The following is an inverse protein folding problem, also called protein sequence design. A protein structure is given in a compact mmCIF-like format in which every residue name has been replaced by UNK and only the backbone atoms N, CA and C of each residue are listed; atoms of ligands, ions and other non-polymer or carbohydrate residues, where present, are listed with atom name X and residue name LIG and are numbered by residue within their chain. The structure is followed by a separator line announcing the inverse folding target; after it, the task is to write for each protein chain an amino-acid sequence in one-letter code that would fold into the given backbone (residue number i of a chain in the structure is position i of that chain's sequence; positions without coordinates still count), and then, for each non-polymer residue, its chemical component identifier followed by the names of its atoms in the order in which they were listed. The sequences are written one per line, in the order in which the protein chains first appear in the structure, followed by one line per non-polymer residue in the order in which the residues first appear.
data_IF_044158222660
#
_entry.id   IF_044158222660
#
_cell.length_a   1.000
_cell.length_b   1.000
_cell.length_c   1.000
_cell.angle_alpha   90.00
_cell.angle_beta   90.00
_cell.angle_gamma   90.00
#
_symmetry.space_group_name_H-M   'P 1'
#
loop_
_entity.id
_entity.type
_entity.pdbx_description
1 polymer ?
#
# COMPACT_ATOMS: atom_id res chain seq x y z
N UNK A 1 -17.62 21.00 12.31
CA UNK A 1 -16.67 20.44 11.96
C UNK A 1 -17.31 19.19 10.82
N UNK A 2 -17.10 19.18 9.37
CA UNK A 2 -17.41 18.48 8.39
C UNK A 2 -17.14 16.85 8.96
N UNK A 3 -17.95 16.16 8.46
CA UNK A 3 -17.62 15.29 8.66
C UNK A 3 -17.42 14.20 7.45
N UNK A 4 -16.21 12.81 7.88
CA UNK A 4 -16.27 11.93 6.64
C UNK A 4 -15.89 10.30 7.33
N UNK A 5 -17.13 9.90 6.35
CA UNK A 5 -17.02 8.29 6.55
C UNK A 5 -16.38 7.53 5.68
N UNK A 6 -14.71 7.02 6.41
CA UNK A 6 -13.91 5.97 5.74
C UNK A 6 -14.26 4.84 5.85
N UNK A 7 -14.48 3.53 4.96
CA UNK A 7 -14.49 2.27 4.80
C UNK A 7 -13.50 2.05 4.88
N UNK A 8 -13.11 1.13 5.54
CA UNK A 8 -11.29 0.60 5.43
C UNK A 8 -11.99 -1.27 5.91
N UNK A 9 -11.31 -2.11 5.09
CA UNK A 9 -11.14 -3.33 5.59
C UNK A 9 -9.97 -3.75 6.45
N UNK A 10 -8.77 -2.88 6.02
CA UNK A 10 -7.42 -3.31 7.16
C UNK A 10 -7.86 -1.78 8.31
N UNK A 11 -8.15 -2.44 9.04
CA UNK A 11 -7.78 -1.48 10.25
C UNK A 11 -7.85 -1.79 11.46
N UNK A 12 -7.04 -1.74 12.38
CA UNK A 12 -6.45 -1.63 13.99
C UNK A 12 -7.78 -2.56 14.38
N UNK A 13 -7.10 -3.92 14.71
CA UNK A 13 -5.59 -4.14 15.10
C UNK A 13 -4.46 -4.98 14.32
N UNK A 14 -5.61 -5.04 13.07
CA UNK A 14 -4.71 -5.15 11.75
C UNK A 14 -2.94 -4.95 11.79
N UNK A 15 -2.17 -5.61 11.24
CA UNK A 15 -1.45 -4.84 10.91
C UNK A 15 -1.02 -4.85 9.63
N UNK A 16 0.42 -4.00 9.51
CA UNK A 16 1.42 -4.08 8.36
C UNK A 16 1.17 -2.98 7.33
N UNK A 17 1.55 -2.65 6.47
CA UNK A 17 1.81 -1.67 5.49
C UNK A 17 -0.23 -1.00 4.73
N UNK A 18 -0.86 -1.81 4.61
CA UNK A 18 -2.45 -1.51 4.21
C UNK A 18 -3.32 -0.29 5.56
N UNK A 19 -2.71 -1.02 6.71
CA UNK A 19 -3.20 0.07 7.98
C UNK A 19 -2.27 1.26 8.03
N UNK A 20 -1.03 1.30 7.99
CA UNK A 20 -0.57 2.87 7.91
C UNK A 20 -1.59 4.03 7.55
N UNK A 21 -1.59 4.02 6.00
CA UNK A 21 -2.48 5.30 5.49
C UNK A 21 -2.97 5.95 6.29
N UNK A 22 -4.01 4.73 6.37
CA UNK A 22 -5.67 5.34 6.88
C UNK A 22 -5.19 5.49 8.52
N UNK A 23 -4.65 5.06 9.04
CA UNK A 23 -4.84 5.65 10.72
C UNK A 23 -4.11 6.67 10.96
N UNK A 24 -3.39 6.84 9.72
CA UNK A 24 -2.18 8.32 9.95
C UNK A 24 -2.91 9.61 9.25
N UNK A 25 -3.58 9.16 8.36
CA UNK A 25 -4.99 10.34 7.73
C UNK A 25 -5.77 10.70 8.77
N UNK A 26 -6.74 9.52 9.60
CA UNK A 26 -7.17 9.76 10.67
C UNK A 26 -6.92 10.29 11.64
N UNK A 27 -5.58 9.97 12.16
CA UNK A 27 -5.09 11.02 13.07
C UNK A 27 -4.98 12.81 12.85
N UNK A 28 -4.55 13.30 11.77
CA UNK A 28 -4.16 14.21 11.09
C UNK A 28 -5.39 14.76 10.74
N UNK A 29 -6.38 14.34 10.37
CA UNK A 29 -7.91 14.89 9.72
C UNK A 29 -8.31 16.08 10.57
N UNK A 30 -8.43 15.67 12.10
CA UNK A 30 -9.41 16.73 13.15
C UNK A 30 -8.39 18.02 12.87
N UNK A 31 -7.09 18.05 12.75
CA UNK A 31 -6.20 19.31 13.00
C UNK A 31 -6.79 20.46 11.44
N UNK A 32 -7.16 19.04 10.49
CA UNK A 32 -7.35 20.24 8.84
C UNK A 32 -8.85 20.22 9.21
N UNK A 33 -10.08 20.13 10.33
CA UNK A 33 -11.26 20.71 10.43
C UNK A 33 -12.17 19.73 10.04
N UNK A 34 -11.65 17.81 9.67
CA UNK A 34 -12.25 16.93 9.38
C UNK A 34 -12.88 16.45 10.75
N UNK A 35 -13.81 15.41 10.60
CA UNK A 35 -14.26 14.85 11.58
C UNK A 35 -13.89 13.45 10.93
N UNK A 36 -13.97 12.04 11.02
CA UNK A 36 -13.78 10.51 10.79
C UNK A 36 -14.08 10.51 11.57
N UNK A 37 -15.29 9.31 10.81
CA UNK A 37 -15.95 8.36 10.99
C UNK A 37 -15.65 6.54 10.26
N UNK A 38 -15.12 6.47 11.41
CA UNK A 38 -14.37 5.12 10.65
C UNK A 38 -15.35 3.48 10.72
N UNK A 39 -15.56 2.88 9.20
CA UNK A 39 -16.37 1.67 9.16
C UNK A 39 -15.06 0.63 8.75
N UNK A 40 -15.35 -0.34 9.74
CA UNK A 40 -14.19 -1.84 9.73
C UNK A 40 -14.97 -2.95 9.80
N UNK A 41 -14.47 -3.90 9.64
CA UNK A 41 -15.35 -5.53 9.88
C UNK A 41 -14.85 -5.75 11.15
N UNK A 42 -15.72 -6.40 11.52
CA UNK A 42 -15.71 -7.33 12.79
C UNK A 42 -16.03 -8.81 12.70
N UNK A 43 -14.53 -8.84 13.49
CA UNK A 43 -14.15 -10.65 13.48
C UNK A 43 -13.26 -10.74 11.96
N UNK A 44 -12.94 -9.96 11.24
CA UNK A 44 -12.08 -10.61 10.24
C UNK A 44 -10.65 -11.26 10.54
N UNK A 45 -10.25 -12.21 9.03
CA UNK A 45 -9.17 -12.74 9.03
C UNK A 45 -7.65 -12.05 8.82
N UNK A 46 -7.58 -11.17 9.54
CA UNK A 46 -6.21 -10.53 9.12
C UNK A 46 -4.97 -11.26 9.08
N UNK A 47 -4.12 -10.95 7.65
CA UNK A 47 -2.78 -11.38 7.98
C UNK A 47 -1.77 -11.40 9.12
N UNK A 48 -1.92 -10.36 9.63
CA UNK A 48 -1.01 -9.95 10.95
C UNK A 48 -1.70 -8.96 11.70
N UNK A 49 -1.26 -9.43 13.14
CA UNK A 49 -2.00 -8.05 14.08
C UNK A 49 -0.87 -7.08 14.83
N UNK A 50 -1.37 -6.21 14.56
CA UNK A 50 -0.30 -5.24 15.10
C UNK A 50 -1.38 -4.10 16.17
N UNK A 51 -1.62 -4.52 17.53
CA UNK A 51 -1.94 -3.17 18.50
C UNK A 51 -1.72 -2.02 18.76
N UNK A 52 -0.62 -1.58 18.02
CA UNK A 52 0.57 -0.71 18.61
C UNK A 52 -0.46 0.57 17.78
N UNK A 53 -1.12 0.25 16.51
CA UNK A 53 -2.22 1.25 16.03
C UNK A 53 -3.01 1.74 16.56
N UNK A 54 -3.68 1.13 17.74
CA UNK A 54 -5.12 1.28 17.83
C UNK A 54 -4.47 2.29 18.86
N UNK A 55 -3.55 3.02 19.43
CA UNK A 55 -2.88 4.08 20.14
C UNK A 55 -2.65 5.46 18.92
N UNK A 56 -2.49 5.47 18.11
CA UNK A 56 -2.53 6.64 17.11
C UNK A 56 -4.08 7.17 16.99
N UNK A 57 -4.69 6.47 17.06
CA UNK A 57 -6.20 6.36 16.98
C UNK A 57 -6.66 7.82 17.88
N UNK A 58 -7.36 9.03 17.74
CA UNK A 58 -7.72 9.45 18.64
C UNK A 58 -8.77 9.54 19.26
N UNK A 59 -8.93 9.35 20.59
CA UNK A 59 -9.99 9.15 21.21
C UNK A 59 -11.43 9.85 20.94
N UNK A 60 -11.48 10.91 20.00
CA UNK A 60 -12.46 11.54 19.39
C UNK A 60 -13.39 10.96 18.02
N UNK A 61 -12.45 9.57 17.53
CA UNK A 61 -13.05 9.48 16.38
C UNK A 61 -13.78 7.99 16.73
N UNK A 62 -14.75 7.90 15.92
CA UNK A 62 -15.56 6.84 16.09
C UNK A 62 -15.86 5.72 15.12
N UNK A 63 -15.08 4.54 15.74
CA UNK A 63 -15.27 3.70 14.98
C UNK A 63 -16.04 2.63 15.12
N UNK A 64 -17.21 2.29 14.00
CA UNK A 64 -18.06 1.74 13.69
C UNK A 64 -17.88 0.46 13.03
N UNK A 65 -18.14 -1.44 14.03
CA UNK A 65 -18.18 -2.62 13.22
C UNK A 65 -19.11 -3.16 12.85
N UNK A 66 -18.84 -3.62 11.64
CA UNK A 66 -19.76 -4.59 11.02
C UNK A 66 -19.20 -5.72 10.66
N UNK A 67 -20.43 -6.59 11.16
CA UNK A 67 -19.93 -8.28 10.95
C UNK A 67 -19.72 -8.58 9.90
N UNK A 68 -18.25 -9.49 9.33
CA UNK A 68 -17.92 -10.20 8.09
C UNK A 68 -18.17 -11.25 8.33
N UNK A 69 -18.44 -12.32 7.70
CA UNK A 69 -18.12 -13.52 6.65
C UNK A 69 -17.25 -13.86 5.53
N UNK A 70 -16.04 -14.82 5.93
CA UNK A 70 -15.32 -14.63 5.10
C UNK A 70 -15.01 -16.54 4.85
N UNK A 71 -15.07 -16.88 3.76
CA UNK A 71 -14.64 -18.15 3.58
C UNK A 71 -13.17 -18.69 3.84
N UNK A 72 -12.61 -17.96 4.46
CA UNK A 72 -11.04 -18.72 4.79
C UNK A 72 -10.84 -19.29 5.77
N UNK A 73 -11.51 -19.57 6.70
CA UNK A 73 -11.83 -20.39 7.86
C UNK A 73 -11.91 -22.05 7.57
N UNK A 74 -12.80 -21.85 6.68
CA UNK A 74 -13.43 -22.85 6.02
C UNK A 74 -12.30 -23.70 4.75
N UNK A 75 -11.69 -22.89 4.23
CA UNK A 75 -10.76 -22.64 3.62
C UNK A 75 -9.43 -23.49 3.83
N UNK A 76 -8.83 -23.17 5.05
CA UNK A 76 -8.21 -23.66 5.62
C UNK A 76 -8.44 -24.74 6.07
N UNK A 77 -9.26 -25.30 6.91
CA UNK A 77 -9.64 -26.64 6.52
C UNK A 77 -9.85 -27.42 6.11
N UNK A 78 -10.25 -27.58 4.66
CA UNK A 78 -10.57 -27.93 3.66
C UNK A 78 -9.18 -28.23 2.86
N UNK A 79 -8.24 -27.20 3.16
CA UNK A 79 -7.03 -27.47 2.26
C UNK A 79 -5.60 -27.62 3.13
N UNK A 80 -5.67 -27.23 4.60
CA UNK A 80 -4.91 -27.30 5.63
C UNK A 80 -3.62 -26.68 5.29
N UNK A 81 -3.98 -25.28 4.64
CA UNK A 81 -2.78 -24.06 4.04
C UNK A 81 -2.95 -23.28 5.40
N UNK A 82 -1.68 -22.97 5.55
CA UNK A 82 -1.15 -21.99 6.67
C UNK A 82 -1.33 -20.60 6.48
N UNK A 83 -1.71 -20.24 5.12
CA UNK A 83 -1.31 -18.95 4.50
C UNK A 83 -2.96 -18.89 3.62
N UNK A 84 -3.17 -17.68 3.56
CA UNK A 84 -4.54 -17.01 2.92
C UNK A 84 -4.11 -16.72 1.47
N UNK A 85 -2.75 -15.97 1.80
CA UNK A 85 -1.89 -14.79 1.08
C UNK A 85 -2.07 -14.91 -0.27
N UNK A 86 -2.63 -14.60 -1.73
CA UNK A 86 -2.19 -15.04 -3.19
C UNK A 86 -0.74 -14.57 -3.01
N UNK A 87 -0.04 -13.48 -3.06
CA UNK A 87 1.24 -13.14 -2.69
C UNK A 87 2.12 -14.63 -2.20
N UNK A 88 1.71 -15.38 -1.44
CA UNK A 88 2.56 -16.36 -0.83
C UNK A 88 2.35 -17.82 -2.16
N UNK A 89 1.32 -17.55 -3.15
CA UNK A 89 1.41 -18.89 -4.21
C UNK A 89 2.78 -19.01 -4.35
N UNK A 90 3.27 -19.84 -3.72
CA UNK A 90 4.54 -20.10 -4.52
C UNK A 90 4.24 -20.84 -5.21
N UNK A 91 5.76 -21.26 -6.08
CA UNK A 91 5.79 -21.90 -7.87
C UNK A 91 5.56 -23.42 -7.73
N UNK A 92 5.41 -23.88 -6.40
CA UNK A 92 5.50 -25.77 -6.08
C UNK A 92 4.60 -26.23 -6.79
N UNK A 93 4.34 -27.59 -6.58
CA UNK A 93 3.29 -28.61 -7.34
C UNK A 93 2.33 -28.26 -7.02
N UNK A 94 1.01 -28.11 -6.78
CA UNK A 94 -0.23 -27.43 -6.30
C UNK A 94 -0.99 -29.30 -6.35
N UNK A 95 -1.88 -29.80 -5.62
CA UNK A 95 -2.10 -31.04 -5.28
C UNK A 95 -3.86 -30.25 -6.28
N UNK A 96 -4.71 -31.25 -6.58
CA UNK A 96 -5.41 -31.03 -7.56
C UNK A 96 -6.61 -30.12 -6.59
N UNK A 97 -7.08 -30.70 -5.21
CA UNK A 97 -7.53 -29.87 -4.19
C UNK A 97 -7.25 -28.32 -4.31
N UNK A 98 -6.28 -28.12 -4.35
CA UNK A 98 -5.31 -26.90 -4.16
C UNK A 98 -5.51 -25.98 -5.76
N UNK A 99 -5.84 -27.08 -6.65
CA UNK A 99 -6.04 -26.11 -7.29
C UNK A 99 -7.40 -25.86 -7.93
N UNK A 100 -8.34 -26.81 -7.29
CA UNK A 100 -9.74 -26.46 -7.95
C UNK A 100 -10.31 -25.48 -6.74
N UNK A 101 -9.73 -25.13 -5.45
CA UNK A 101 -9.75 -24.48 -4.06
C UNK A 101 -9.06 -23.02 -4.82
N UNK A 102 -8.23 -22.67 -5.82
CA UNK A 102 -7.51 -21.55 -6.42
C UNK A 102 -8.79 -20.93 -7.38
N UNK A 103 -9.22 -22.55 -7.91
CA UNK A 103 -10.28 -22.00 -9.02
C UNK A 103 -11.69 -21.46 -8.38
N UNK A 104 -12.21 -21.93 -7.46
CA UNK A 104 -13.18 -21.40 -6.76
C UNK A 104 -13.07 -20.01 -6.41
N UNK A 105 -11.73 -19.65 -5.44
CA UNK A 105 -11.43 -18.71 -4.77
C UNK A 105 -11.38 -17.24 -5.88
N UNK A 106 -11.09 -18.01 -6.92
CA UNK A 106 -10.68 -16.90 -8.45
C UNK A 106 -12.20 -16.51 -9.11
N UNK A 107 -13.21 -17.63 -9.16
CA UNK A 107 -14.27 -17.27 -10.29
C UNK A 107 -15.49 -16.96 -9.62
N UNK A 108 -15.61 -17.30 -8.35
CA UNK A 108 -16.96 -17.68 -7.56
C UNK A 108 -16.70 -16.22 -6.66
N UNK A 109 -15.68 -15.22 -6.00
CA UNK A 109 -15.39 -14.48 -5.03
C UNK A 109 -14.94 -13.37 -5.98
N UNK A 110 -15.75 -12.90 -6.69
CA UNK A 110 -15.54 -11.61 -7.07
C UNK A 110 -16.14 -10.14 -6.90
N UNK A 111 -15.58 -9.11 -6.58
CA UNK A 111 -14.10 -8.69 -7.04
C UNK A 111 -13.16 -9.96 -6.43
N UNK A 112 -13.13 -9.93 -4.88
CA UNK A 112 -12.58 -10.43 -4.00
C UNK A 112 -13.07 -11.32 -3.08
N UNK A 113 -12.60 -12.23 -1.78
CA UNK A 113 -13.35 -13.20 -1.25
C UNK A 113 -14.34 -12.10 -0.10
N UNK A 114 -14.09 -10.93 0.05
CA UNK A 114 -14.89 -10.00 1.06
C UNK A 114 -15.62 -9.46 0.46
N UNK A 115 -16.46 -9.99 -0.83
CA UNK A 115 -18.03 -9.41 -1.46
C UNK A 115 -19.05 -10.05 -0.86
N UNK A 116 -18.84 -10.70 -0.13
CA UNK A 116 -20.25 -11.02 0.74
C UNK A 116 -20.05 -10.15 2.21
N UNK A 117 -19.34 -9.19 2.46
CA UNK A 117 -19.40 -8.09 3.69
C UNK A 117 -20.43 -6.89 2.81
N UNK A 118 -20.53 -6.78 1.48
CA UNK A 118 -20.84 -4.96 0.87
C UNK A 118 -22.22 -5.44 1.29
N UNK A 119 -23.15 -5.97 1.57
CA UNK A 119 -24.49 -6.45 1.41
C UNK A 119 -24.96 -5.63 2.85
N UNK A 120 -24.62 -6.43 3.76
CA UNK A 120 -24.65 -6.28 4.99
C UNK A 120 -23.88 -4.86 5.69
N UNK A 121 -23.08 -4.60 4.90
CA UNK A 121 -22.44 -3.06 5.62
C UNK A 121 -23.01 -2.20 5.03
N UNK A 122 -23.51 -2.08 3.61
CA UNK A 122 -24.75 -1.16 2.95
C UNK A 122 -26.38 -0.87 4.09
N UNK A 123 -26.43 -1.97 4.51
CA UNK A 123 -27.86 -2.01 5.14
C UNK A 123 -26.94 -0.95 6.36
N UNK A 124 -26.24 -1.80 7.46
CA UNK A 124 -25.86 -1.18 8.43
C UNK A 124 -25.54 0.06 7.98
N UNK A 125 -24.96 1.03 7.27
CA UNK A 125 -24.37 1.80 7.06
C UNK A 125 -25.82 3.10 6.62
N UNK A 126 -26.47 2.49 5.88
CA UNK A 126 -27.57 3.38 5.41
C UNK A 126 -28.39 3.83 6.92
N UNK A 127 -28.67 3.06 7.58
CA UNK A 127 -29.40 3.47 8.54
C UNK A 127 -28.17 4.18 9.65
N UNK A 128 -27.32 4.12 9.80
CA UNK A 128 -26.20 4.63 10.66
C UNK A 128 -26.22 6.14 9.95
N UNK A 129 -26.35 6.60 8.45
CA UNK A 129 -26.65 7.97 7.77
C UNK A 129 -27.28 8.73 7.93
N UNK A 130 -28.86 7.96 8.33
CA UNK A 130 -29.66 8.63 8.38
C UNK A 130 -30.55 9.47 10.08
N UNK A 131 -28.82 9.21 10.99
CA UNK A 131 -29.19 9.58 12.10
C UNK A 131 -27.85 10.61 12.21
N UNK A 132 -27.25 10.05 11.57
CA UNK A 132 -25.80 10.80 11.48
C UNK A 132 -25.12 11.32 9.94
N UNK A 133 -25.49 11.94 9.13
CA UNK A 133 -24.99 12.82 8.45
C UNK A 133 -23.49 13.19 8.18
N UNK A 134 -23.16 12.32 7.23
CA UNK A 134 -21.28 12.66 6.54
C UNK A 134 -21.51 13.52 4.82
N UNK A 135 -20.45 14.63 5.25
CA UNK A 135 -20.07 15.45 4.02
C UNK A 135 -19.45 14.54 2.44
N UNK A 136 -18.89 13.62 3.21
CA UNK A 136 -18.28 13.22 1.63
C UNK A 136 -17.92 11.30 2.17
N UNK A 137 -18.02 10.44 1.59
CA UNK A 137 -17.72 8.89 1.66
C UNK A 137 -16.46 8.41 1.38
N UNK A 138 -15.92 8.12 2.23
CA UNK A 138 -13.85 7.36 1.38
C UNK A 138 -14.08 5.58 1.20
N UNK A 139 -13.89 5.23 0.64
CA UNK A 139 -13.41 3.68 0.53
C UNK A 139 -12.56 3.47 0.19
N UNK A 140 -11.30 2.48 0.88
CA UNK A 140 -9.67 2.07 0.81
C UNK A 140 -9.93 0.69 0.20
N UNK A 141 -9.66 0.49 -0.49
CA UNK A 141 -9.04 -0.87 -1.21
C UNK A 141 -7.28 -0.73 -1.68
N UNK A 142 -6.88 -2.47 -1.42
CA UNK A 142 -7.70 -3.44 -1.06
C UNK A 142 -8.43 -4.25 0.06
N UNK A 143 -9.14 -4.77 0.11
CA UNK A 143 -9.82 -5.41 -0.89
C UNK A 143 -10.93 -4.62 -1.58
N UNK A 144 -10.94 -4.46 -3.05
CA UNK A 144 -11.99 -3.71 -3.67
C UNK A 144 -13.11 -3.69 -3.94
N UNK A 145 -13.38 -5.10 -3.15
CA UNK A 145 -15.29 -5.02 -2.56
C UNK A 145 -15.71 -3.96 -1.73
N UNK A 146 -14.88 -2.88 -1.18
CA UNK A 146 -14.84 -1.74 -0.10
C UNK A 146 -15.72 -1.00 -0.98
N UNK A 147 -15.24 -0.85 -2.20
CA UNK A 147 -15.58 0.21 -3.38
C UNK A 147 -17.07 0.25 -3.77
N UNK A 148 -17.12 -1.09 -3.78
CA UNK A 148 -19.01 -1.23 -4.06
C UNK A 148 -19.72 -1.16 -2.95
N UNK A 149 -19.39 -1.09 -1.56
CA UNK A 149 -19.93 -0.64 -0.16
C UNK A 149 -20.24 0.90 -0.92
N UNK A 150 -18.96 1.80 -1.01
CA UNK A 150 -18.96 3.35 -1.37
C UNK A 150 -20.03 3.51 -2.27
N UNK A 151 -19.71 3.34 -3.59
CA UNK A 151 -21.08 3.19 -4.88
C UNK A 151 -22.36 3.15 -4.57
N UNK A 152 -22.68 1.59 -3.80
CA UNK A 152 -23.92 1.91 -3.12
C UNK A 152 -24.43 2.70 -2.19
N UNK A 153 -24.00 2.69 -1.63
CA UNK A 153 -24.13 3.88 -0.30
C UNK A 153 -24.52 5.39 -0.91
N UNK A 154 -23.08 5.92 -2.14
CA UNK A 154 -23.72 6.80 -3.07
C UNK A 154 -24.66 6.94 -4.14
N UNK A 155 -25.04 5.98 -4.21
CA UNK A 155 -26.46 5.72 -5.43
C UNK A 155 -27.23 6.07 -4.81
N UNK A 156 -26.98 5.33 -3.32
CA UNK A 156 -28.46 5.73 -2.54
C UNK A 156 -28.63 7.36 -1.97
N UNK A 157 -27.67 7.87 -1.49
CA UNK A 157 -27.74 9.21 -0.62
C UNK A 157 -27.39 9.87 -1.33
N UNK A 158 -26.91 9.94 -2.53
CA UNK A 158 -25.88 11.26 -3.09
C UNK A 158 -25.03 11.78 -2.83
N UNK A 159 -24.80 11.62 -1.44
CA UNK A 159 -23.60 11.66 -0.39
C UNK A 159 -22.33 11.72 -1.62
N UNK A 160 -21.05 12.19 -1.66
CA UNK A 160 -20.05 12.44 -2.50
C UNK A 160 -19.08 11.43 -1.97
N UNK A 161 -18.76 10.38 -3.43
CA UNK A 161 -17.70 9.40 -3.06
C UNK A 161 -16.48 9.53 -3.23
N UNK A 162 -15.22 8.79 -2.78
CA UNK A 162 -13.86 9.04 -3.14
C UNK A 162 -13.42 7.32 -3.17
N UNK A 163 -13.19 6.92 -4.00
CA UNK A 163 -12.61 5.37 -3.46
C UNK A 163 -11.27 5.61 -3.65
N UNK A 164 -10.42 5.55 -2.92
CA UNK A 164 -8.82 5.34 -2.80
C UNK A 164 -8.19 4.13 -2.74
N UNK A 165 -7.59 4.20 -4.12
CA UNK A 165 -6.95 3.01 -5.34
C UNK A 165 -5.13 3.05 -4.34
N UNK A 166 -4.69 2.06 -3.80
CA UNK A 166 -3.57 2.09 -3.21
C UNK A 166 -3.16 1.09 -4.43
N UNK A 167 -3.82 0.55 -4.56
CA UNK A 167 -3.50 -0.35 -5.70
C UNK A 167 -4.05 -0.53 -7.11
N UNK A 168 -3.76 -0.57 -8.45
CA UNK A 168 -4.66 -0.80 -9.50
C UNK A 168 -5.02 -2.08 -9.75
N UNK A 169 -6.86 -1.87 -9.41
CA UNK A 169 -7.34 -3.05 -9.23
C UNK A 169 -7.08 -4.18 -10.33
N UNK A 170 -7.75 -4.23 -11.66
CA UNK A 170 -7.55 -5.21 -12.50
C UNK A 170 -6.22 -5.53 -13.07
N UNK A 171 -5.21 -4.84 -12.97
CA UNK A 171 -3.89 -4.66 -13.27
C UNK A 171 -2.63 -5.17 -11.90
N UNK A 172 -3.33 -5.73 -11.10
CA UNK A 172 -2.81 -6.44 -10.19
C UNK A 172 -1.69 -7.48 -10.44
N UNK A 173 -0.30 -7.35 -10.55
CA UNK A 173 0.74 -8.48 -10.85
C UNK A 173 0.22 -10.18 -10.36
N UNK A 174 -0.74 -10.41 -9.41
CA UNK A 174 -0.71 -11.14 -8.65
C UNK A 174 -1.67 -11.57 -9.38
N UNK A 175 -3.15 -11.35 -10.04
CA UNK A 175 -3.92 -11.57 -10.45
C UNK A 175 -3.78 -12.93 -11.29
N UNK A 176 -2.62 -12.43 -12.45
CA UNK A 176 -2.31 -13.37 -13.70
C UNK A 176 -1.72 -14.89 -12.82
N UNK A 177 -1.81 -15.42 -11.52
CA UNK A 177 -1.41 -16.78 -10.86
C UNK A 177 -2.44 -16.97 -10.62
N UNK A 178 -3.57 -16.17 -10.97
CA UNK A 178 -4.93 -16.94 -10.95
C UNK A 178 -5.73 -17.61 -11.90
N UNK A 179 -6.23 -18.90 -11.41
CA UNK A 179 -7.23 -19.81 -12.70
C UNK A 179 -8.26 -18.96 -13.12
N UNK A 180 -8.47 -17.39 -13.81
CA UNK A 180 -9.36 -16.82 -14.01
C UNK A 180 -10.24 -17.18 -15.08
N UNK A 181 -11.22 -17.62 -15.36
CA UNK A 181 -12.34 -17.24 -16.68
C UNK A 181 -12.07 -16.31 -17.71
N UNK A 182 -11.94 -15.63 -18.46
CA UNK A 182 -12.19 -14.78 -19.45
C UNK A 182 -13.77 -13.88 -19.13
N UNK A 183 -14.67 -14.97 -18.26
CA UNK A 183 -16.00 -14.43 -17.99
C UNK A 183 -15.64 -13.95 -16.82
N UNK A 184 -15.08 -13.80 -15.46
CA UNK A 184 -14.80 -13.64 -14.42
C UNK A 184 -13.88 -12.13 -14.96
N UNK A 185 -12.58 -12.46 -15.79
CA UNK A 185 -11.79 -11.09 -16.14
C UNK A 185 -12.70 -10.19 -16.39
N UNK A 186 -13.49 -10.28 -17.60
CA UNK A 186 -14.76 -9.35 -17.87
C UNK A 186 -15.53 -9.01 -16.54
N UNK A 187 -16.14 -9.44 -16.05
CA UNK A 187 -16.69 -8.86 -14.45
C UNK A 187 -16.21 -7.92 -13.93
N UNK A 188 -14.45 -8.31 -13.38
CA UNK A 188 -13.64 -7.68 -13.02
C UNK A 188 -13.46 -6.70 -13.32
N UNK A 189 -13.25 -6.57 -14.77
CA UNK A 189 -13.24 -4.81 -15.40
C UNK A 189 -14.11 -4.45 -15.32
N UNK A 190 -15.58 -5.14 -15.52
CA UNK A 190 -16.51 -4.27 -15.44
C UNK A 190 -16.94 -3.68 -14.37
N UNK A 191 -16.69 -4.64 -13.03
CA UNK A 191 -16.83 -3.70 -12.07
C UNK A 191 -15.77 -2.55 -11.55
N UNK A 192 -14.60 -2.52 -11.97
CA UNK A 192 -13.45 -1.25 -12.10
C UNK A 192 -14.11 -0.31 -12.33
N UNK A 193 -14.73 -0.53 -13.76
CA UNK A 193 -15.36 0.93 -14.76
C UNK A 193 -16.46 1.21 -13.90
N UNK A 194 -17.11 0.69 -13.42
CA UNK A 194 -18.38 1.29 -12.90
C UNK A 194 -17.99 2.19 -11.49
N UNK A 195 -17.21 1.17 -10.97
CA UNK A 195 -16.95 2.22 -9.70
C UNK A 195 -15.97 3.67 -10.74
N UNK A 196 -14.66 3.45 -11.01
CA UNK A 196 -14.16 5.02 -11.70
C UNK A 196 -15.37 5.43 -12.55
N UNK A 197 -16.26 5.59 -12.65
CA UNK A 197 -17.50 6.25 -13.48
C UNK A 197 -18.64 6.61 -12.81
N UNK A 198 -18.61 6.02 -11.68
CA UNK A 198 -19.68 6.81 -10.81
C UNK A 198 -19.21 6.99 -9.38
N UNK A 199 -17.99 7.46 -9.24
CA UNK A 199 -17.78 8.47 -7.92
C UNK A 199 -17.15 10.27 -8.40
N UNK A 200 -17.52 10.47 -7.29
CA UNK A 200 -17.05 11.68 -7.63
C UNK A 200 -15.79 12.22 -8.08
N UNK A 201 -14.67 11.44 -7.58
CA UNK A 201 -12.99 11.62 -7.56
C UNK A 201 -12.40 10.28 -7.20
N UNK A 202 -11.61 9.44 -7.87
CA UNK A 202 -10.88 8.79 -7.86
C UNK A 202 -9.73 9.08 -7.20
N UNK A 203 -8.90 8.48 -6.38
CA UNK A 203 -8.01 8.46 -5.31
C UNK A 203 -7.16 7.84 -6.10
N UNK A 204 -5.95 7.69 -6.30
CA UNK A 204 -4.71 7.07 -6.26
C UNK A 204 -3.68 7.76 -5.75
N UNK A 205 -2.71 6.40 -5.69
CA UNK A 205 -1.60 6.53 -4.44
C UNK A 205 0.07 6.98 -5.29
N UNK A 206 -0.19 6.68 -6.40
CA UNK A 206 0.68 7.06 -7.37
C UNK A 206 0.89 7.90 -8.85
N UNK A 207 1.62 8.59 -9.20
CA UNK A 207 1.67 9.43 -10.39
C UNK A 207 1.12 8.41 -11.93
N UNK A 208 1.70 7.50 -11.68
CA UNK A 208 1.65 6.71 -12.87
C UNK A 208 0.47 5.68 -13.01
N UNK A 209 -0.17 5.22 -11.51
CA UNK A 209 -1.91 4.71 -10.96
C UNK A 209 -2.75 6.26 -11.52
N UNK A 210 -2.27 7.37 -11.63
CA UNK A 210 -3.27 8.33 -11.89
C UNK A 210 -3.38 8.49 -13.40
N UNK A 211 -2.33 8.59 -14.03
CA UNK A 211 -2.56 8.33 -15.73
C UNK A 211 -2.97 7.64 -15.84
N UNK A 212 -2.78 6.18 -15.73
CA UNK A 212 -3.55 4.67 -15.83
C UNK A 212 -5.34 4.47 -15.93
N UNK A 213 -5.41 5.89 -14.75
CA UNK A 213 -7.04 5.96 -14.41
C UNK A 213 -7.64 6.61 -14.99
N UNK A 214 -6.70 8.13 -15.77
CA UNK A 214 -6.88 8.85 -16.52
C UNK A 214 -7.59 8.65 -17.56
N UNK A 215 -6.51 7.83 -18.54
CA UNK A 215 -7.28 6.89 -19.64
C UNK A 215 -7.92 6.25 -19.33
N UNK A 216 -8.64 5.71 -18.73
CA UNK A 216 -9.86 4.51 -18.15
C UNK A 216 -10.99 5.54 -18.25
N UNK A 217 -11.27 6.72 -17.52
CA UNK A 217 -12.42 7.74 -17.14
C UNK A 217 -12.41 8.93 -17.41
N UNK A 218 -13.60 9.44 -17.44
CA UNK A 218 -13.38 11.19 -17.35
C UNK A 218 -13.57 11.61 -16.25
N UNK A 219 -14.23 10.45 -14.75
CA UNK A 219 -14.42 11.05 -13.36
C UNK A 219 -12.70 11.81 -13.02
N UNK A 220 -13.19 13.13 -12.42
CA UNK A 220 -11.18 13.48 -12.04
C UNK A 220 -10.38 12.49 -11.14
N UNK A 221 -9.15 12.42 -11.22
CA UNK A 221 -8.29 11.70 -10.49
C UNK A 221 -7.42 12.48 -10.10
N UNK A 222 -7.47 12.33 -8.96
CA UNK A 222 -6.47 12.87 -8.20
C UNK A 222 -5.01 12.00 -7.42
N UNK A 223 -4.08 12.52 -7.03
CA UNK A 223 -3.04 11.62 -6.73
C UNK A 223 -2.68 12.22 -5.21
N UNK A 224 -2.45 11.21 -4.43
CA UNK A 224 -2.25 11.06 -2.94
C UNK A 224 -1.14 10.04 -2.32
N UNK A 225 0.08 10.49 -2.81
CA UNK A 225 1.14 9.25 -2.70
C UNK A 225 0.94 8.88 -1.00
N UNK A 226 1.15 8.00 -0.39
CA UNK A 226 2.08 7.54 1.03
C UNK A 226 2.42 8.36 1.27
N UNK A 227 3.17 8.67 2.72
CA UNK A 227 4.03 9.25 3.20
C UNK A 227 4.87 8.69 4.64
N UNK A 228 5.59 9.09 4.93
CA UNK A 228 6.38 9.05 6.52
C UNK A 228 5.25 10.20 7.81
N UNK A 229 5.86 9.68 8.99
CA UNK A 229 4.98 10.22 10.22
C UNK A 229 6.53 11.38 10.38
N UNK A 230 6.53 12.51 10.53
CA UNK A 230 7.54 12.87 11.14
C UNK A 230 8.03 12.98 12.62
N UNK A 231 6.77 12.52 13.45
CA UNK A 231 6.95 11.96 14.73
C UNK A 231 8.06 10.59 15.08
N UNK A 232 8.14 9.83 13.89
CA UNK A 232 8.55 8.77 13.90
C UNK A 232 10.01 8.98 13.68
N UNK A 233 10.71 10.22 12.98
CA UNK A 233 12.01 10.86 12.80
C UNK A 233 12.78 11.56 13.96
N UNK A 234 12.16 12.16 14.87
CA UNK A 234 12.70 12.93 15.43
C UNK A 234 13.85 12.76 16.54
N UNK A 235 14.45 13.37 17.11
CA UNK A 235 15.63 13.05 17.78
C UNK A 235 17.19 13.11 16.84
N UNK A 236 18.29 12.98 17.80
CA UNK A 236 19.19 12.90 16.92
C UNK A 236 19.56 11.27 16.12
N UNK A 237 20.31 11.66 15.12
CA UNK A 237 20.65 10.08 14.60
C UNK A 237 21.24 9.64 15.43
N UNK A 238 20.98 8.17 15.14
CA UNK A 238 21.64 7.47 15.84
C UNK A 238 22.97 7.50 15.42
N UNK A 239 23.87 7.22 16.46
CA UNK A 239 25.72 6.98 16.28
C UNK A 239 25.64 5.97 15.22
N UNK A 240 26.23 6.30 14.44
CA UNK A 240 26.90 4.73 13.75
C UNK A 240 28.12 3.93 14.41
N UNK A 241 27.82 2.48 14.06
CA UNK A 241 28.92 1.16 14.45
C UNK A 241 30.46 1.72 13.81
N UNK A 242 30.64 2.70 12.91
CA UNK A 242 32.06 3.09 12.24
C UNK A 242 31.99 2.11 10.92
N UNK A 243 31.00 0.67 10.69
CA UNK A 243 30.55 0.21 9.92
C UNK A 243 30.13 0.76 8.26
N UNK A 244 30.22 0.19 7.57
CA UNK A 244 29.22 0.46 6.28
C UNK A 244 28.31 -0.69 6.10
N UNK A 245 27.27 -0.12 6.40
CA UNK A 245 25.94 -0.49 6.87
C UNK A 245 25.02 -0.57 5.27
N UNK A 246 24.98 -1.23 4.39
CA UNK A 246 23.66 -1.52 3.64
C UNK A 246 22.63 -2.57 3.97
N UNK A 247 21.24 -1.50 4.19
CA UNK A 247 20.47 -1.95 5.08
C UNK A 247 19.40 -2.15 4.40
N UNK A 248 18.60 -3.58 4.12
CA UNK A 248 16.79 -3.54 4.29
C UNK A 248 15.76 -4.01 5.10
N UNK A 249 15.11 -3.49 5.57
CA UNK A 249 13.60 -3.28 6.31
C UNK A 249 12.60 -3.92 5.51
N UNK A 250 12.00 -5.26 6.09
CA UNK A 250 10.71 -5.85 5.81
C UNK A 250 10.93 -6.71 5.13
N UNK A 251 10.20 -7.41 4.48
CA UNK A 251 9.99 -8.34 3.69
C UNK A 251 11.28 -8.36 2.31
N UNK A 252 12.23 -9.67 2.25
CA UNK A 252 12.80 -9.65 0.95
C UNK A 252 12.43 -11.01 0.31
N UNK A 253 11.80 -10.72 -0.43
CA UNK A 253 11.02 -12.06 -1.15
C UNK A 253 12.53 -12.40 -2.06
N UNK A 254 12.27 -13.63 -2.80
CA UNK A 254 13.20 -14.29 -3.81
C UNK A 254 12.91 -13.55 -5.23
N UNK A 255 11.68 -13.04 -5.30
CA UNK A 255 11.66 -12.34 -6.69
C UNK A 255 12.12 -11.54 -7.05
N UNK A 256 12.34 -10.08 -5.87
CA UNK A 256 13.22 -9.01 -5.87
C UNK A 256 14.66 -9.39 -5.51
N UNK A 257 15.19 -10.68 -5.44
CA UNK A 257 16.84 -10.56 -5.25
C UNK A 257 17.60 -10.51 -6.43
N UNK A 258 17.74 -9.08 -6.06
CA UNK A 258 19.05 -8.75 -6.91
C UNK A 258 20.19 -9.36 -6.79
N UNK A 259 20.32 -9.93 -7.75
CA UNK A 259 22.18 -11.09 -7.96
C UNK A 259 23.38 -10.15 -8.30
N UNK A 260 22.70 -9.81 -9.49
CA UNK A 260 24.20 -8.95 -9.67
C UNK A 260 24.68 -7.44 -8.73
N UNK A 261 23.56 -7.17 -7.82
CA UNK A 261 23.86 -6.34 -6.44
C UNK A 261 25.34 -7.15 -6.28
N UNK A 262 24.90 -8.43 -5.26
CA UNK A 262 25.59 -9.73 -4.57
C UNK A 262 27.17 -9.47 -5.52
N UNK A 263 26.88 -9.69 -6.38
CA UNK A 263 28.10 -9.88 -7.49
C UNK A 263 29.53 -8.84 -7.41
N UNK A 264 28.61 -7.74 -7.75
CA UNK A 264 29.24 -6.27 -7.34
C UNK A 264 29.66 -6.19 -6.23
N UNK A 265 29.04 -6.62 -4.86
CA UNK A 265 29.52 -6.42 -3.40
C UNK A 265 30.86 -7.19 -3.82
N UNK A 266 30.73 -8.64 -4.02
CA UNK A 266 32.00 -9.00 -3.57
C UNK A 266 33.04 -8.95 -4.55
N UNK A 267 32.89 -8.37 -5.69
CA UNK A 267 33.68 -7.49 -6.27
C UNK A 267 34.63 -6.31 -5.55
N UNK A 268 33.68 -5.81 -5.26
CA UNK A 268 34.15 -4.67 -4.35
C UNK A 268 34.93 -5.05 -3.13
N UNK A 269 34.18 -6.60 -2.82
CA UNK A 269 35.12 -6.88 -1.33
C UNK A 269 36.64 -7.20 -1.56
N UNK A 270 36.89 -7.32 -2.69
CA UNK A 270 38.38 -8.30 -3.51
C UNK A 270 38.78 -7.14 -3.85
N UNK A 271 38.49 -5.63 -4.72
CA UNK A 271 39.09 -4.62 -5.08
C UNK A 271 39.35 -3.29 -4.15
N UNK A 272 38.45 -2.96 -2.94
CA UNK A 272 38.66 -2.05 -2.12
C UNK A 272 39.14 -2.05 -1.02
N UNK A 273 40.28 -1.73 -0.60
CA UNK A 273 41.40 -2.13 0.49
C UNK A 273 39.99 -1.73 1.77
N UNK A 274 40.02 -2.75 2.94
CA UNK A 274 39.15 -2.14 3.73
C UNK A 274 37.44 -3.06 3.79
N UNK A 275 37.53 -2.97 2.02
CA UNK A 275 35.78 -3.26 2.43
C UNK A 275 35.13 -3.81 2.80
N UNK A 276 35.85 -5.44 2.68
CA UNK A 276 35.18 -6.65 3.00
C UNK A 276 35.13 -6.42 4.53
N UNK A 277 36.07 -5.88 4.96
CA UNK A 277 35.96 -5.73 6.58
C UNK A 277 35.22 -5.08 7.32
N UNK A 278 34.39 -3.98 6.57
CA UNK A 278 33.58 -2.93 7.29
C UNK A 278 32.45 -3.26 6.78
N UNK A 279 32.00 -3.67 5.68
CA UNK A 279 31.20 -4.06 5.04
C UNK A 279 30.02 -4.87 5.76
N UNK A 280 29.00 -4.50 5.80
CA UNK A 280 27.76 -5.17 6.74
C UNK A 280 26.45 -5.07 5.98
N UNK A 281 25.89 -6.18 5.65
CA UNK A 281 24.78 -6.44 4.91
C UNK A 281 23.68 -6.78 6.13
N UNK A 282 23.32 -5.75 6.53
CA UNK A 282 21.91 -5.59 7.60
C UNK A 282 20.55 -5.90 7.05
N UNK A 283 19.82 -7.18 7.92
CA UNK A 283 18.24 -7.24 6.63
C UNK A 283 17.77 -7.61 8.27
N UNK A 284 16.49 -6.49 7.98
CA UNK A 284 15.39 -6.40 9.29
C UNK A 284 14.16 -7.39 8.20
N UNK A 285 14.00 -7.92 9.21
CA UNK A 285 12.30 -8.86 8.99
C UNK A 285 12.86 -10.64 8.28
N UNK A 286 12.24 -10.64 7.53
CA UNK A 286 12.08 -12.00 6.89
C UNK A 286 12.42 -11.77 5.53
N UNK A 287 13.75 -13.11 5.59
CA UNK A 287 14.34 -12.90 4.30
C UNK A 287 14.61 -14.31 4.03
N UNK A 288 13.90 -14.47 2.42
CA UNK A 288 13.70 -15.98 1.68
C UNK A 288 14.91 -16.51 1.48
N UNK A 289 14.88 -17.58 1.36
CA UNK A 289 16.32 -18.32 1.43
C UNK A 289 17.28 -18.28 0.65
N UNK A 290 16.77 -17.85 -0.97
CA UNK A 290 17.22 -17.50 -1.64
C UNK A 290 17.90 -16.86 -2.26
N UNK A 291 17.26 -15.49 -1.37
CA UNK A 291 18.73 -14.24 -0.99
C UNK A 291 19.35 -14.87 0.16
N UNK A 292 19.88 -15.57 0.89
CA UNK A 292 20.75 -15.91 1.59
C UNK A 292 22.05 -17.05 0.41
N UNK A 293 21.52 -17.80 0.04
CA UNK A 293 21.78 -18.31 -0.85
C UNK A 293 22.61 -17.46 -2.00
N UNK A 294 22.25 -16.57 -2.45
CA UNK A 294 22.98 -15.18 -3.25
C UNK A 294 24.11 -14.59 -2.91
N UNK A 295 23.86 -14.39 -1.80
CA UNK A 295 24.51 -13.28 -0.97
C UNK A 295 25.84 -14.95 -0.85
N UNK A 296 25.66 -15.66 -0.15
CA UNK A 296 26.47 -16.64 0.06
C UNK A 296 27.75 -17.08 -1.32
N UNK A 297 27.01 -17.36 -2.13
CA UNK A 297 27.80 -17.55 -3.91
C UNK A 297 27.98 -16.29 -3.85
N UNK A 298 28.43 -15.03 -3.32
CA UNK A 298 28.94 -13.93 -3.91
C UNK A 298 30.10 -13.77 -2.66
N UNK A 299 30.41 -14.58 -2.14
CA UNK A 299 31.44 -15.03 -1.26
C UNK A 299 31.42 -13.68 0.31
N UNK A 300 30.10 -13.04 0.37
CA UNK A 300 29.56 -12.27 1.47
C UNK A 300 29.02 -12.94 2.65
N UNK A 301 29.12 -14.33 3.36
CA UNK A 301 28.25 -15.13 3.97
C UNK A 301 28.84 -14.49 5.93
N UNK A 302 29.71 -13.74 5.74
CA UNK A 302 30.36 -13.62 7.26
C UNK A 302 29.79 -11.38 7.21
N UNK A 303 29.67 -10.84 5.90
CA UNK A 303 29.04 -9.67 6.19
C UNK A 303 27.55 -9.58 5.98
N UNK A 304 26.67 -10.75 6.57
CA UNK A 304 25.27 -10.75 6.48
C UNK A 304 25.10 -10.70 8.29
N UNK A 305 24.03 -9.85 8.83
CA UNK A 305 23.29 -9.67 9.50
C UNK A 305 22.05 -9.47 9.44
N UNK A 306 21.77 -10.57 10.45
CA UNK A 306 20.06 -10.98 10.15
C UNK A 306 19.37 -11.00 11.38
N UNK A 307 18.62 -9.52 11.52
CA UNK A 307 18.00 -8.92 12.70
C UNK A 307 16.88 -9.49 13.10
N UNK A 308 16.47 -10.13 11.97
CA UNK A 308 14.53 -10.70 12.12
C UNK A 308 13.82 -9.38 12.05
N UNK A 309 12.43 -9.58 12.60
CA UNK A 309 11.50 -8.68 12.89
C UNK A 309 11.52 -7.67 13.64
N UNK A 310 11.75 -6.85 13.44
CA UNK A 310 12.13 -5.67 14.75
C UNK A 310 10.78 -4.70 14.97
N UNK A 311 10.09 -4.06 16.11
CA UNK A 311 9.14 -3.09 16.22
C UNK A 311 9.72 -1.97 15.32
N UNK A 312 8.62 -0.93 15.43
CA UNK A 312 8.71 -0.15 13.98
C UNK A 312 10.08 1.05 15.08
N UNK A 313 10.31 1.31 15.76
CA UNK A 313 11.08 2.34 16.38
C UNK A 313 12.71 1.88 16.13
N UNK A 314 13.00 0.39 16.31
CA UNK A 314 13.76 -0.22 15.99
C UNK A 314 14.42 -0.17 14.68
N UNK A 315 12.91 -0.81 13.80
CA UNK A 315 13.22 -0.67 12.35
C UNK A 315 13.53 0.84 11.79
N UNK A 316 13.59 1.82 12.45
CA UNK A 316 13.51 3.31 12.05
C UNK A 316 14.75 3.67 12.34
N UNK A 317 15.58 3.05 13.80
CA UNK A 317 16.59 3.40 13.65
C UNK A 317 17.77 2.64 12.89
N UNK A 318 17.11 1.35 12.94
CA UNK A 318 18.17 0.82 11.47
C UNK A 318 18.43 1.88 10.24
N UNK A 319 16.97 1.54 9.83
CA UNK A 319 17.24 3.04 8.75
C UNK A 319 17.85 3.90 9.08
N UNK A 320 17.72 5.07 10.06
CA UNK A 320 18.82 6.27 10.10
C UNK A 320 20.29 6.11 10.54
N UNK A 321 20.65 4.71 10.48
CA UNK A 321 22.26 4.24 10.91
C UNK A 321 22.71 3.53 9.58
N UNK A 322 21.82 3.62 8.62
CA UNK A 322 22.52 2.85 7.45
C UNK A 322 23.19 3.98 6.68
N UNK A 323 24.64 3.34 6.18
CA UNK A 323 25.29 4.21 4.88
C UNK A 323 24.83 4.01 3.48
N UNK A 324 23.36 3.02 3.08
CA UNK A 324 22.89 2.71 2.25
C UNK A 324 21.76 2.30 2.24
N UNK A 325 20.43 2.89 2.16
CA UNK A 325 19.45 2.19 2.11
C UNK A 325 19.10 1.04 0.87
N UNK A 326 18.97 0.03 1.00
CA UNK A 326 18.66 -1.09 -0.33
C UNK A 326 17.03 -1.37 -0.52
N UNK A 327 16.50 -0.96 -1.65
CA UNK A 327 15.27 -1.02 -1.79
C UNK A 327 14.85 -2.19 -2.83
N UNK A 328 15.13 -3.32 -3.10
CA UNK A 328 14.83 -3.92 -4.18
C UNK A 328 13.12 -3.65 -4.72
N UNK A 329 12.56 -3.90 -5.95
CA UNK A 329 10.79 -4.14 -6.11
C UNK A 329 11.39 -5.50 -6.69
N UNK A 330 10.19 -6.51 -7.16
CA UNK A 330 9.91 -7.36 -7.37
C UNK A 330 10.15 -7.17 -9.04
N UNK A 331 11.21 -8.05 -9.31
CA UNK A 331 11.42 -8.02 -11.28
C UNK A 331 10.70 -8.70 -12.06
N UNK A 332 9.46 -7.71 -12.10
CA UNK A 332 8.55 -7.85 -12.84
C UNK A 332 8.11 -6.27 -13.13
N UNK A 333 7.38 -6.08 -14.85
CA UNK A 333 7.10 -4.83 -15.37
C UNK A 333 5.66 -4.35 -14.47
N UNK A 334 4.87 -5.43 -14.11
CA UNK A 334 3.68 -4.63 -13.31
C UNK A 334 4.11 -3.76 -11.96
N UNK A 335 5.28 -4.24 -11.36
CA UNK A 335 5.80 -3.22 -10.56
C UNK A 335 6.35 -1.77 -10.60
N UNK A 336 6.32 -1.29 -12.00
CA UNK A 336 6.93 -0.10 -12.64
C UNK A 336 5.95 1.14 -11.54
N UNK A 337 4.86 0.92 -11.54
CA UNK A 337 3.89 2.13 -10.51
C UNK A 337 4.21 2.40 -9.45
N UNK A 338 4.69 0.78 -8.95
CA UNK A 338 4.55 0.57 -7.48
C UNK A 338 5.54 1.65 -6.41
N UNK A 339 4.90 2.26 -5.19
CA UNK A 339 5.78 3.14 -4.54
C UNK A 339 5.78 2.29 -2.99
N UNK A 340 6.51 1.44 -2.97
CA UNK A 340 6.69 0.87 -1.69
C UNK A 340 6.17 1.49 0.27
N UNK A 341 6.09 1.63 1.00
CA UNK A 341 5.61 2.31 2.12
C UNK A 341 6.83 2.58 2.56
N UNK A 342 8.05 1.74 2.70
CA UNK A 342 8.77 2.11 3.12
C UNK A 342 10.08 3.00 2.43
N UNK A 343 9.82 3.02 1.23
CA UNK A 343 10.40 4.06 0.45
C UNK A 343 10.34 5.76 1.31
N UNK A 344 9.02 5.69 1.73
CA UNK A 344 8.68 7.32 2.08
C UNK A 344 9.60 6.97 3.44
N UNK A 345 9.55 5.94 4.60
CA UNK A 345 10.59 6.21 5.77
C UNK A 345 11.84 5.83 5.40
N UNK A 346 12.29 5.71 4.33
CA UNK A 346 13.63 5.77 3.36
C UNK A 346 14.38 7.14 3.30
N UNK A 347 13.14 7.79 2.67
CA UNK A 347 13.61 9.35 2.26
C UNK A 347 13.81 10.10 3.89
N UNK A 348 13.16 9.87 4.67
CA UNK A 348 12.92 10.07 6.48
C UNK A 348 13.73 10.22 6.72
N UNK A 349 14.74 9.11 6.86
CA UNK A 349 16.08 8.21 7.07
C UNK A 349 16.74 9.30 6.72
N UNK A 350 17.28 10.09 5.55
CA UNK A 350 17.96 10.87 5.03
C UNK A 350 19.62 9.77 4.67
N UNK A 351 18.83 8.91 4.42
CA UNK A 351 20.39 8.10 3.68
C UNK A 351 20.14 8.17 2.41
N UNK A 352 21.43 7.47 1.62
CA UNK A 352 21.25 6.99 0.68
C UNK A 352 20.47 5.76 -0.06
N UNK A 353 19.76 5.80 -1.32
CA UNK A 353 18.68 4.84 -1.35
C UNK A 353 19.28 3.97 -2.42
N UNK A 354 19.91 3.02 -2.54
CA UNK A 354 19.54 2.23 -3.69
C UNK A 354 18.59 1.50 -3.90
N UNK A 355 17.64 2.09 -4.94
CA UNK A 355 16.24 1.15 -5.63
C UNK A 355 16.76 -0.02 -6.58
N UNK A 356 16.60 -1.25 -6.68
CA UNK A 356 16.43 -2.11 -7.51
C UNK A 356 15.25 -2.07 -8.54
N UNK A 357 15.53 -2.08 -9.14
CA UNK A 357 14.10 -1.59 -10.30
C UNK A 357 13.91 -1.18 -11.57
N UNK A 358 13.06 -1.04 -12.41
CA UNK A 358 12.75 -0.62 -13.25
C UNK A 358 13.71 1.37 -13.30
N UNK A 359 14.05 2.02 -14.40
CA UNK A 359 15.03 2.98 -14.42
C UNK A 359 14.03 4.24 -14.38
N UNK A 360 12.93 3.92 -15.48
CA UNK A 360 11.85 4.97 -15.56
C UNK A 360 10.80 4.83 -14.46
N UNK A 361 10.51 3.88 -13.85
CA UNK A 361 9.53 3.55 -13.16
C UNK A 361 9.32 5.00 -12.08
N UNK A 362 7.90 4.55 -11.39
CA UNK A 362 7.39 5.50 -10.29
C UNK A 362 8.95 5.82 -8.98
N UNK A 363 9.33 4.73 -8.40
CA UNK A 363 10.29 4.33 -7.92
C UNK A 363 11.72 5.60 -7.88
N UNK A 364 11.97 5.26 -9.35
CA UNK A 364 12.91 5.91 -10.52
C UNK A 364 12.58 7.36 -10.01
N UNK A 365 11.64 7.42 -10.33
CA UNK A 365 11.17 9.48 -10.60
C UNK A 365 11.11 10.05 -9.51
N UNK A 366 10.55 9.24 -8.39
CA UNK A 366 10.79 9.73 -6.60
C UNK A 366 12.10 10.27 -6.56
N UNK A 367 12.89 8.69 -6.45
CA UNK A 367 14.13 8.93 -5.67
C UNK A 367 15.02 9.95 -6.81
N UNK A 368 14.62 9.98 -7.14
CA UNK A 368 15.29 11.11 -8.24
C UNK A 368 15.00 12.96 -8.21
N UNK A 369 13.58 12.82 -7.93
CA UNK A 369 12.85 14.26 -7.76
C UNK A 369 13.42 14.98 -6.52
N UNK A 370 12.85 13.74 -5.08
CA UNK A 370 13.55 13.80 -3.56
C UNK A 370 15.35 14.05 -3.88
N UNK A 371 16.17 13.92 -4.73
CA UNK A 371 17.71 13.71 -4.33
C UNK A 371 17.60 12.81 -3.82
N UNK A 372 17.24 11.61 -3.19
CA UNK A 372 17.51 10.84 -2.41
C UNK A 372 18.50 9.67 -2.90
N UNK A 373 18.62 9.51 -4.32
CA UNK A 373 19.49 7.94 -4.01
C UNK A 373 19.00 7.58 -6.15
N UNK A 374 19.13 6.29 -6.02
CA UNK A 374 19.26 6.27 -7.68
C UNK A 374 18.70 4.89 -7.78
N UNK A 375 17.97 4.37 -8.84
CA UNK A 375 17.36 2.96 -9.38
C UNK A 375 17.81 2.80 -10.34
N UNK A 376 18.42 1.29 -10.21
CA UNK A 376 18.97 0.52 -11.00
C UNK A 376 18.57 -0.78 -11.27
N UNK A 377 18.36 -1.20 -12.78
CA UNK A 377 17.65 -2.30 -13.19
C UNK A 377 18.68 -3.84 -12.66
N UNK A 378 17.71 -4.67 -12.46
CA UNK A 378 18.34 -6.13 -11.51
C UNK A 378 19.70 -6.49 -12.65
N UNK A 379 19.70 -6.33 -13.77
CA UNK A 379 20.43 -7.01 -14.99
C UNK A 379 21.47 -5.58 -15.36
N UNK A 380 22.03 -4.62 -14.55
CA UNK A 380 22.41 -3.57 -14.75
C UNK A 380 23.28 -3.10 -13.76
N UNK A 381 24.71 -3.91 -13.79
CA UNK A 381 25.74 -3.49 -12.63
C UNK A 381 26.14 -2.44 -12.54
N UNK A 382 26.32 -1.96 -13.51
CA UNK A 382 27.43 -0.49 -14.13
C UNK A 382 26.95 0.65 -13.35
N UNK A 383 25.56 1.14 -12.56
CA UNK A 383 25.08 2.02 -11.59
C UNK A 383 25.13 1.68 -10.33
N UNK A 384 25.10 0.20 -10.24
CA UNK A 384 25.23 -0.39 -8.46
C UNK A 384 26.22 0.02 -8.32
N UNK A 385 27.79 -0.14 -9.21
CA UNK A 385 28.87 -0.44 -8.64
C UNK A 385 29.11 0.85 -8.41
N UNK A 386 28.83 2.19 -9.42
CA UNK A 386 29.44 3.35 -9.11
C UNK A 386 28.57 3.86 -8.03
N UNK A 387 27.13 3.84 -7.39
CA UNK A 387 27.02 4.17 -6.11
C UNK A 387 27.48 3.80 -5.09
N UNK A 388 27.51 2.16 -5.04
CA UNK A 388 28.29 1.54 -3.73
C UNK A 388 29.79 2.30 -4.04
N UNK A 389 30.59 2.00 -4.56
CA UNK A 389 31.91 3.07 -4.47
C UNK A 389 31.79 4.40 -4.04
N UNK A 390 30.92 5.47 -4.84
CA UNK A 390 31.09 6.40 -4.50
C UNK A 390 30.75 6.40 -2.38
N UNK A 391 29.35 5.69 -2.35
CA UNK A 391 29.17 5.95 -0.95
C UNK A 391 30.40 5.31 0.02
N UNK A 392 31.22 4.22 -0.55
CA UNK A 392 32.47 3.54 0.13
C UNK A 392 33.57 4.54 0.54
N UNK A 393 33.99 5.49 -0.65
CA UNK A 393 35.13 6.76 -0.60
C UNK A 393 34.50 7.61 0.22
N UNK A 394 32.80 8.28 0.59
CA UNK A 394 32.45 8.78 1.43
C UNK A 394 32.73 8.60 2.59
N UNK A 395 32.50 7.53 2.90
CA UNK A 395 32.08 6.67 4.44
C UNK A 395 34.37 6.72 4.78
N UNK A 396 35.11 6.05 3.82
CA UNK A 396 36.23 6.49 4.38
C UNK A 396 36.76 7.98 4.21
N UNK A 397 36.49 8.66 3.94
CA UNK A 397 36.72 10.12 3.88
C UNK A 397 35.90 11.03 5.05
N UNK A 398 35.79 10.04 5.91
CA UNK A 398 34.92 10.94 7.20
C UNK A 398 33.30 10.82 6.97
N UNK A 399 32.67 10.55 6.47
CA UNK A 399 31.16 10.05 6.35
C UNK A 399 30.43 10.17 5.14
N UNK A 400 28.99 9.90 5.19
CA UNK A 400 28.10 9.98 3.71
C UNK A 400 26.91 10.98 4.13
N UNK A 401 26.97 11.80 3.22
CA UNK A 401 25.90 13.26 3.77
C UNK A 401 24.90 12.41 3.73
N UNK A 402 23.97 13.17 4.52
CA UNK A 402 22.43 13.62 4.33
C UNK A 402 22.03 13.67 3.07
N UNK A 403 20.83 13.20 2.61
CA UNK A 403 20.58 13.16 1.77
C UNK A 403 19.57 14.62 1.73
N UNK A 404 19.70 15.70 0.90
CA UNK A 404 19.13 17.39 1.18
C UNK A 404 17.82 17.97 0.22
N UNK A 405 17.24 16.97 -0.76
CA UNK A 405 16.03 16.52 -1.07
C UNK A 405 14.81 17.47 -0.64
N UNK A 406 13.52 18.07 -1.14
CA UNK A 406 12.53 17.90 -0.67
C UNK A 406 12.00 16.96 -0.41
N UNK A 407 11.84 16.92 0.92
CA UNK A 407 10.63 15.66 1.33
C UNK A 407 9.29 15.98 2.69
N UNK A 408 9.00 17.22 2.25
CA UNK A 408 8.20 17.92 3.00
C UNK A 408 6.54 17.92 2.33
N UNK A 409 6.23 16.98 0.66
CA UNK A 409 5.40 17.04 -0.08
C UNK A 409 4.72 15.66 0.89
N UNK A 410 5.58 14.59 0.71
CA UNK A 410 5.69 13.38 1.49
C UNK A 410 5.43 12.81 3.17
N UNK A 411 5.70 14.16 3.77
CA UNK A 411 5.19 13.72 5.39
C UNK A 411 3.20 13.40 5.64
N UNK A 412 3.19 13.06 6.69
CA UNK A 412 1.53 12.41 6.37
C UNK A 412 0.88 13.88 7.03
N UNK A 413 1.56 14.93 7.46
CA UNK A 413 0.68 15.93 7.82
C UNK A 413 0.57 16.64 6.23
N UNK A 414 1.09 16.46 5.19
CA UNK A 414 1.31 17.45 4.31
C UNK A 414 0.43 16.57 3.41
N UNK A 415 0.67 15.16 3.48
CA UNK A 415 -0.79 14.22 2.49
C UNK A 415 -1.83 14.84 3.04
N UNK A 416 -1.86 14.67 4.48
CA UNK A 416 -3.32 14.65 5.07
C UNK A 416 -3.86 16.18 4.68
N UNK A 417 -3.09 17.57 4.55
CA UNK A 417 -3.35 18.79 3.97
C UNK A 417 -4.21 18.34 2.23
N UNK A 418 -3.61 17.88 1.86
CA UNK A 418 -4.03 17.46 0.57
C UNK A 418 -5.02 16.72 0.50
N UNK A 419 -5.34 15.43 1.11
CA UNK A 419 -6.71 14.93 1.65
C UNK A 419 -7.85 15.71 2.19
N UNK A 420 -7.70 16.77 3.04
CA UNK A 420 -8.81 18.03 3.58
C UNK A 420 -9.15 18.91 2.72
N UNK A 421 -8.35 19.11 2.00
CA UNK A 421 -8.42 20.00 0.57
C UNK A 421 -9.49 19.13 -0.71
N UNK A 422 -9.01 18.25 -1.14
CA UNK A 422 -9.46 16.95 -1.70
C UNK A 422 -10.88 16.86 -1.09
N UNK A 423 -11.37 16.22 -0.26
CA UNK A 423 -12.53 16.73 0.52
C UNK A 423 -13.44 17.46 0.30
N UNK A 424 -12.65 18.85 1.05
CA UNK A 424 -13.27 20.26 0.54
C UNK A 424 -14.04 20.36 -0.47
N UNK A 425 -13.30 20.40 -1.81
CA UNK A 425 -13.43 20.43 -3.27
C UNK A 425 -14.68 19.40 -3.45
N UNK A 426 -14.99 18.24 -2.92
CA UNK A 426 -15.79 17.26 -3.47
C UNK A 426 -16.66 17.59 -2.49
N UNK A 427 -16.83 18.03 -1.11
CA UNK A 427 -18.02 18.24 -0.55
C UNK A 427 -18.79 19.94 -0.90
N UNK A 428 -18.38 20.64 -1.57
CA UNK A 428 -18.93 21.89 -2.46
C UNK A 428 -19.28 21.32 -3.90
N UNK A 429 -18.92 20.46 -4.37
CA UNK A 429 -20.05 19.98 -5.50
C UNK A 429 -21.09 19.12 -4.82
N UNK A 430 -22.40 20.36 -4.66
CA UNK A 430 -23.56 18.77 -5.17
C UNK A 430 -23.89 18.38 -5.97
N UNK A 431 -23.62 17.42 -6.23
CA UNK A 431 -24.65 16.66 -7.39
C UNK A 431 -26.42 16.99 -7.06
N UNK A 432 -26.88 17.77 -8.11
CA UNK A 432 -28.29 17.39 -7.43
C UNK A 432 -29.03 15.78 -7.90
N UNK A 433 -29.39 15.67 -6.70
CA UNK A 433 -29.46 14.14 -6.74
C UNK A 433 -30.86 13.93 -7.59
N UNK A 434 -31.17 12.73 -7.83
CA UNK A 434 -32.01 12.20 -8.84
C UNK A 434 -33.33 12.91 -7.81
N UNK A 435 -34.14 13.56 -8.52
CA UNK A 435 -35.38 14.46 -8.55
C UNK A 435 -36.42 13.25 -8.56
N UNK A 436 -37.40 12.79 -7.17
CA UNK A 436 -38.10 11.73 -7.02
C UNK A 436 -39.45 12.36 -7.49
N UNK A 437 -39.53 11.49 -8.79
CA UNK A 437 -40.66 11.95 -9.55
C UNK A 437 -42.29 11.41 -8.81
N UNK A 438 -42.55 13.04 -8.30
CA UNK A 438 -43.97 12.55 -7.80
C UNK A 438 -44.95 13.07 -8.78
N UNK A 439 -45.04 11.76 -9.46
CA UNK A 439 -46.37 11.76 -10.41
C UNK A 439 -46.73 10.63 -10.23
N UNK A 440 -47.26 10.09 -9.13
CA UNK A 440 -48.48 8.56 -9.02
C UNK A 440 -49.22 8.93 -8.58
N UNK A 441 -50.39 10.04 -8.06
CA UNK A 441 -51.24 10.59 -7.66
C UNK A 441 -52.43 11.32 -9.16
N UNK A 442 -53.47 10.62 -9.66
CA UNK A 442 -54.46 10.92 -9.95
C UNK A 442 -55.02 10.23 -11.46
N UNK A 443 -55.75 9.14 -11.30
CA UNK A 443 -56.43 8.82 -12.65
C UNK A 443 -57.51 7.63 -11.90
N UNK A 444 -58.72 8.53 -11.07
CA UNK A 444 -59.83 7.45 -10.93
C UNK A 444 -60.93 8.08 -12.11
N UNK A 445 -61.09 7.09 -12.87
CA UNK A 445 -62.18 7.85 -13.83
C UNK A 445 -63.64 7.60 -13.26
N UNK A 446 -64.49 8.63 -13.20
CA UNK A 446 -65.51 9.25 -12.79
C UNK A 446 -66.69 8.04 -14.07
N UNK A 447 -67.17 7.31 -14.03
CA UNK A 447 -68.38 6.90 -14.55
C UNK A 447 -69.58 8.02 -14.12
N UNK A 448 -70.21 8.25 -15.05
CA UNK A 448 -71.19 8.96 -14.92
C UNK A 448 -71.99 8.40 -16.13
N UNK A 449 -73.58 7.76 -15.61
CA UNK A 449 -74.73 7.06 -16.37
C UNK A 449 -74.77 6.62 -17.41
#
# INVERSE_FOLDING_TARGET
MKRVLVIAYYWPPSGGSGVQRWVKFVKYLPSEGWQPVVFAPDGADYPSLDPSFEKEIPASVEVLRGRIWEPYAAYRKLTGAESTQVTEISSGKKSWKQKLSLWVRANCFVPDPRAGWVKPSVKTLLKYLEEHPVDVIVTTGPPHSVHLIGQKLHQATGIPWIPDFRDPWSRMYYLRYLPMTSATWRRLRRLEQSVLDSCSTVLACTPQVQEDFRAQTRTPVACITNGFDEEDFTGPAPGGDGLFNITHTGLFAADGNPQELWKVLGKLAVSEPGFREELRIRLVGKVDREVLEAISAAGLSDNVVLLGPLNHADAVREQRSASILLLPLRNDPLYAPILPGKLFEYLAARRPVLGIGQEDGAMAQLLFQARAGITADWDNPAPMRAFVATAWHQHCGGGIPATTGDIGPYTRRATTHALAQLLSQVSGTCVAGPQKSADLQRNTPQNED
#
